data_IF_704456457594
#
_entry.id   IF_704456457594
#
_cell.length_a   1.000
_cell.length_b   1.000
_cell.length_c   1.000
_cell.angle_alpha   90.00
_cell.angle_beta   90.00
_cell.angle_gamma   90.00
#
_symmetry.space_group_name_H-M   'P 1'
#
loop_
_entity.id
_entity.type
_entity.pdbx_description
1 polymer ?
#
# COMPACT_ATOMS: atom_id res chain seq x y z
N UNK A 1 -10.79 20.70 -0.34
CA UNK A 1 -10.24 19.11 0.34
C UNK A 1 -10.84 18.63 -0.68
N UNK A 2 -11.76 18.35 -1.74
CA UNK A 2 -12.79 18.12 -2.74
C UNK A 2 -11.99 18.33 -4.42
N UNK A 3 -11.60 19.35 -4.79
CA UNK A 3 -10.47 19.64 -5.69
C UNK A 3 -9.72 18.76 -5.82
N UNK A 4 -8.94 18.23 -4.58
CA UNK A 4 -7.60 17.58 -4.79
C UNK A 4 -7.93 16.41 -4.56
N UNK A 5 -8.79 15.73 -4.70
CA UNK A 5 -9.70 14.29 -4.39
C UNK A 5 -9.90 14.13 -6.13
N UNK A 6 -10.64 15.13 -6.73
CA UNK A 6 -10.81 15.06 -7.90
C UNK A 6 -9.71 15.08 -8.80
N UNK A 7 -9.01 16.16 -8.82
CA UNK A 7 -7.59 16.31 -9.67
C UNK A 7 -7.11 14.81 -9.29
N UNK A 8 -7.36 13.66 -8.34
CA UNK A 8 -6.10 12.73 -8.56
C UNK A 8 -7.10 11.96 -9.14
N UNK A 9 -8.20 11.82 -8.88
CA UNK A 9 -9.55 10.57 -9.79
C UNK A 9 -9.06 11.29 -11.20
N UNK A 10 -9.21 12.39 -11.70
CA UNK A 10 -9.04 12.91 -13.48
C UNK A 10 -7.56 12.07 -13.73
N UNK A 11 -6.55 12.02 -12.94
CA UNK A 11 -5.35 10.82 -13.03
C UNK A 11 -5.66 9.84 -13.15
N UNK A 12 -6.33 9.12 -13.02
CA UNK A 12 -6.84 7.76 -12.73
C UNK A 12 -5.95 7.24 -12.07
N UNK A 13 -5.66 7.55 -10.79
CA UNK A 13 -5.15 7.21 -9.99
C UNK A 13 -5.74 5.68 -9.49
N UNK A 14 -5.24 5.09 -7.68
CA UNK A 14 -5.57 3.95 -7.29
C UNK A 14 -6.57 4.89 -6.17
N UNK A 15 -7.65 4.54 -6.02
CA UNK A 15 -8.51 4.97 -4.72
C UNK A 15 -7.51 4.92 -3.66
N UNK A 16 -6.56 3.78 -2.92
CA UNK A 16 -5.94 3.54 -2.24
C UNK A 16 -4.70 4.84 -2.69
N UNK A 17 -4.42 5.38 -2.97
CA UNK A 17 -3.45 6.36 -3.48
C UNK A 17 -3.63 7.69 -3.57
N UNK A 18 -5.17 8.42 -3.31
CA UNK A 18 -6.29 9.07 -3.32
C UNK A 18 -6.02 9.04 -1.76
N UNK A 19 -6.64 7.69 -0.91
CA UNK A 19 -6.69 7.93 0.78
C UNK A 19 -5.47 8.02 1.06
N UNK A 20 -4.77 7.50 1.16
CA UNK A 20 -2.79 7.76 1.19
C UNK A 20 -2.63 9.21 1.18
N UNK A 21 -3.05 10.30 0.01
CA UNK A 21 -2.45 11.48 -0.47
C UNK A 21 -2.95 12.73 0.43
N UNK A 22 -4.62 12.22 0.49
CA UNK A 22 -5.36 13.26 0.77
C UNK A 22 -5.15 13.17 2.83
N UNK A 23 -4.91 12.13 3.31
CA UNK A 23 -4.49 11.16 4.39
C UNK A 23 -3.15 12.87 4.85
N UNK A 24 -1.83 12.47 4.21
CA UNK A 24 -0.42 13.11 4.49
C UNK A 24 -0.74 14.65 4.24
N UNK A 25 -1.22 15.27 3.33
CA UNK A 25 -1.67 16.48 3.01
C UNK A 25 -2.62 17.26 4.01
N UNK A 26 -3.91 16.30 4.49
CA UNK A 26 -4.24 16.72 5.51
C UNK A 26 -3.99 17.02 6.79
N UNK A 27 -2.67 16.13 7.12
CA UNK A 27 -1.56 16.41 8.14
C UNK A 27 -0.77 17.18 8.44
N UNK A 28 -0.14 17.34 7.33
CA UNK A 28 0.56 18.38 6.74
C UNK A 28 -0.14 19.48 7.46
N UNK A 29 -1.45 20.04 6.59
CA UNK A 29 -2.45 21.55 6.97
C UNK A 29 -2.16 21.57 8.29
N UNK A 30 -2.28 20.12 8.95
CA UNK A 30 -2.94 20.28 10.61
C UNK A 30 -1.66 20.54 11.01
N UNK A 31 -0.12 20.34 10.95
CA UNK A 31 0.74 20.45 11.55
C UNK A 31 0.74 21.99 11.43
N UNK A 32 1.07 22.76 10.61
CA UNK A 32 0.98 24.09 10.13
C UNK A 32 -0.32 24.94 10.13
N UNK A 33 -0.72 24.66 11.81
CA UNK A 33 -2.16 25.22 11.93
C UNK A 33 -3.34 25.62 11.16
N UNK A 34 -3.01 24.70 10.16
CA UNK A 34 -4.75 25.13 8.53
C UNK A 34 -4.28 26.57 8.02
N UNK A 35 -2.68 26.69 7.62
CA UNK A 35 -2.33 27.50 6.52
C UNK A 35 -2.48 26.84 5.63
N UNK A 36 -3.04 27.88 4.53
CA UNK A 36 -3.03 26.91 3.26
C UNK A 36 -1.80 26.44 2.50
N UNK A 37 -1.56 25.40 1.98
CA UNK A 37 -0.42 24.90 1.15
C UNK A 37 0.65 25.86 0.38
N UNK A 38 -0.70 26.59 -0.39
CA UNK A 38 -0.08 27.63 -1.56
C UNK A 38 1.26 28.73 -0.20
N UNK A 39 0.76 29.00 0.54
CA UNK A 39 1.64 29.73 1.52
C UNK A 39 3.34 29.27 2.62
N UNK A 40 3.02 27.57 2.34
CA UNK A 40 4.23 26.88 2.64
C UNK A 40 5.41 26.57 1.86
N UNK A 41 6.56 26.44 2.16
CA UNK A 41 7.16 26.43 1.37
C UNK A 41 8.15 25.72 1.66
N UNK A 42 9.45 25.14 0.98
CA UNK A 42 10.14 24.10 1.28
C UNK A 42 10.50 24.00 2.50
N UNK A 43 10.77 24.51 3.20
CA UNK A 43 11.28 24.91 4.81
C UNK A 43 9.81 24.22 5.67
N UNK A 44 8.97 24.11 5.31
CA UNK A 44 7.99 23.78 5.77
C UNK A 44 7.52 22.35 5.67
N UNK A 45 7.70 22.00 4.48
CA UNK A 45 7.53 20.75 4.07
C UNK A 45 8.65 20.06 5.32
N UNK A 46 10.02 20.38 5.31
CA UNK A 46 11.08 19.97 5.45
C UNK A 46 10.77 20.00 7.26
N UNK A 47 10.54 20.61 7.61
CA UNK A 47 9.75 20.52 9.17
C UNK A 47 8.86 19.88 9.64
N UNK A 48 7.70 19.10 8.70
CA UNK A 48 6.84 18.36 8.95
C UNK A 48 7.51 17.21 8.61
N UNK A 49 8.33 17.03 7.90
CA UNK A 49 9.01 15.81 7.82
C UNK A 49 9.96 15.61 9.28
N UNK A 50 10.64 16.19 9.10
CA UNK A 50 11.62 16.29 10.39
C UNK A 50 10.82 15.83 11.50
N UNK A 51 9.56 16.31 11.43
CA UNK A 51 8.91 16.25 12.97
C UNK A 51 8.59 14.54 13.03
N UNK A 52 8.14 14.61 11.71
CA UNK A 52 7.53 12.81 11.47
C UNK A 52 8.80 11.48 12.17
N UNK A 53 9.96 11.93 11.66
CA UNK A 53 10.74 11.40 11.43
C UNK A 53 11.74 11.61 13.12
N UNK A 54 12.12 12.38 13.83
CA UNK A 54 11.99 12.81 15.39
C UNK A 54 11.43 12.36 16.62
N UNK A 55 9.94 13.57 16.04
CA UNK A 55 9.31 13.21 17.25
C UNK A 55 7.61 12.28 17.21
N UNK A 56 7.56 11.75 15.86
CA UNK A 56 6.56 10.62 15.42
C UNK A 56 7.64 9.48 15.38
N UNK A 57 8.93 9.08 15.30
CA UNK A 57 9.50 7.97 15.06
C UNK A 57 9.03 7.08 14.14
N UNK A 58 8.66 7.79 13.03
CA UNK A 58 7.87 7.05 11.99
C UNK A 58 8.94 6.18 11.24
N UNK A 59 8.52 5.00 10.43
CA UNK A 59 9.30 4.02 9.94
C UNK A 59 9.90 5.33 8.39
N UNK A 60 10.92 4.92 7.64
CA UNK A 60 11.46 5.24 6.63
C UNK A 60 10.47 5.18 4.95
N UNK A 61 9.73 3.95 5.22
CA UNK A 61 8.02 3.78 4.24
C UNK A 61 7.19 4.97 4.61
N UNK A 62 6.83 4.81 5.73
CA UNK A 62 6.22 6.42 6.25
C UNK A 62 6.38 7.59 5.62
N UNK A 63 8.03 8.04 6.25
CA UNK A 63 8.39 9.22 5.69
C UNK A 63 8.49 9.14 4.51
N UNK A 64 8.80 8.67 3.39
CA UNK A 64 8.49 8.20 2.08
C UNK A 64 7.15 8.60 1.86
N UNK A 65 6.32 7.58 2.15
CA UNK A 65 4.94 7.89 1.76
C UNK A 65 4.53 9.38 1.69
N UNK A 66 5.00 10.18 3.31
CA UNK A 66 4.45 11.38 3.26
C UNK A 66 5.12 12.07 2.32
N UNK A 67 6.61 12.41 1.92
CA UNK A 67 7.08 12.98 0.91
C UNK A 67 6.85 12.88 -0.20
N UNK A 68 6.03 11.78 -0.90
CA UNK A 68 5.62 11.43 -2.39
C UNK A 68 4.30 12.19 -2.06
N UNK A 69 3.48 12.47 -1.02
CA UNK A 69 2.15 12.98 -1.27
C UNK A 69 2.39 14.50 -1.32
N UNK A 70 3.08 15.30 -0.70
CA UNK A 70 3.63 16.24 -0.54
C UNK A 70 4.39 16.91 -1.54
N UNK A 71 5.26 16.10 -2.71
CA UNK A 71 5.95 16.56 -3.75
C UNK A 71 4.50 16.62 -4.90
N UNK A 72 3.78 15.49 -5.06
CA UNK A 72 2.99 15.32 -5.18
C UNK A 72 1.84 16.74 -5.47
N UNK A 73 1.33 17.02 -4.35
CA UNK A 73 0.48 18.03 -3.85
C UNK A 73 1.27 19.36 -4.65
N UNK A 74 2.48 19.67 -4.52
CA UNK A 74 3.22 20.51 -4.70
C UNK A 74 3.19 20.84 -6.37
N UNK A 75 4.19 20.09 -6.95
CA UNK A 75 4.61 19.79 -8.33
C UNK A 75 3.02 19.79 -8.88
N UNK A 76 2.21 18.60 -8.66
CA UNK A 76 1.49 17.87 -9.65
C UNK A 76 0.09 19.02 -9.41
N UNK A 77 -0.04 19.11 -8.27
CA UNK A 77 -1.74 20.01 -7.97
C UNK A 77 -1.70 21.70 -8.27
N UNK A 78 -0.36 22.16 -7.18
CA UNK A 78 -0.31 23.56 -7.33
C UNK A 78 0.74 24.52 -8.25
N UNK A 79 0.98 23.67 -8.76
CA UNK A 79 2.32 23.65 -10.14
C UNK A 79 3.63 24.46 -9.78
N UNK A 80 3.73 24.65 -8.05
CA UNK A 80 4.88 25.27 -7.50
C UNK A 80 5.86 23.90 -6.93
N UNK A 81 6.66 23.51 -8.16
CA UNK A 81 7.53 22.82 -7.11
C UNK A 81 8.56 23.31 -6.36
N UNK A 82 9.01 21.98 -5.13
CA UNK A 82 9.21 22.41 -4.16
C UNK A 82 10.64 22.66 -4.62
N UNK A 83 11.75 23.37 -3.95
CA UNK A 83 13.70 23.58 -4.34
C UNK A 83 14.13 22.66 -3.44
N UNK A 84 15.54 22.02 -3.55
CA UNK A 84 16.22 21.41 -2.01
C UNK A 84 15.57 21.07 -1.12
N UNK A 85 15.29 20.16 -0.69
CA UNK A 85 14.06 19.48 0.48
C UNK A 85 15.49 18.87 1.19
N UNK A 86 16.09 19.37 2.80
CA UNK A 86 16.59 19.40 4.02
C UNK A 86 16.42 19.11 4.95
N UNK A 87 15.71 17.80 5.18
CA UNK A 87 14.79 17.27 6.18
C UNK A 87 15.62 15.41 6.74
N UNK A 88 15.24 15.94 8.25
CA UNK A 88 15.98 14.10 8.65
C UNK A 88 15.11 13.22 8.91
N UNK A 89 16.10 11.99 7.96
CA UNK A 89 15.70 10.69 7.67
C UNK A 89 15.27 9.95 8.57
N UNK A 90 14.33 8.84 8.72
CA UNK A 90 13.94 8.56 9.41
C UNK A 90 15.31 7.26 9.43
N UNK A 91 15.35 6.76 10.61
CA UNK A 91 16.64 5.66 10.42
C UNK A 91 15.80 4.41 11.32
N UNK A 92 14.56 4.17 11.30
CA UNK A 92 14.50 2.78 12.13
C UNK A 92 14.65 1.49 11.40
N UNK A 93 15.88 0.65 12.10
CA UNK A 93 15.97 -0.82 11.54
C UNK A 93 14.69 -1.26 10.60
N UNK A 94 15.15 -1.60 10.20
CA UNK A 94 14.08 -2.80 9.28
C UNK A 94 14.30 -4.07 9.59
N UNK A 95 13.01 -4.28 10.34
CA UNK A 95 12.89 -5.97 10.79
C UNK A 95 13.27 -6.83 9.79
N UNK A 96 13.61 -8.37 9.58
CA UNK A 96 14.12 -8.89 8.91
C UNK A 96 12.54 -9.80 9.27
N UNK A 97 12.10 -9.85 8.21
CA UNK A 97 10.77 -10.35 8.04
C UNK A 97 11.30 -12.02 8.80
N UNK A 98 10.17 -12.35 9.54
CA UNK A 98 9.63 -13.37 10.42
C UNK A 98 9.13 -14.24 9.51
N UNK A 99 9.29 -15.70 9.02
CA UNK A 99 8.88 -16.46 8.47
C UNK A 99 8.21 -17.74 9.43
N UNK A 100 6.72 -17.97 9.20
CA UNK A 100 6.45 -19.37 9.86
C UNK A 100 6.86 -20.51 9.24
N UNK A 101 7.36 -21.41 9.83
CA UNK A 101 7.32 -22.67 9.58
C UNK A 101 6.63 -23.25 8.68
N UNK A 102 6.55 -24.44 8.16
CA UNK A 102 5.35 -24.72 7.60
C UNK A 102 4.77 -25.44 8.46
N UNK A 103 5.28 -26.15 9.81
CA UNK A 103 3.89 -26.54 11.22
C UNK A 103 3.18 -25.60 11.75
N UNK A 104 3.59 -24.18 11.81
CA UNK A 104 3.08 -23.47 12.46
C UNK A 104 2.05 -22.28 11.11
N UNK A 105 2.42 -22.82 10.08
CA UNK A 105 1.27 -22.27 9.16
C UNK A 105 0.18 -22.85 8.92
N UNK A 106 0.73 -24.13 9.07
CA UNK A 106 -0.51 -25.61 9.19
C UNK A 106 -1.53 -25.38 10.35
N UNK A 107 -0.56 -24.96 11.19
CA UNK A 107 -1.52 -25.55 12.82
C UNK A 107 -2.75 -23.95 12.57
N UNK A 108 -1.83 -22.51 12.33
CA UNK A 108 -2.77 -21.17 12.09
C UNK A 108 -3.93 -21.73 10.82
N UNK A 109 -3.33 -22.01 10.08
CA UNK A 109 -4.95 -22.24 8.86
C UNK A 109 -5.63 -23.55 9.63
N UNK A 110 -5.25 -24.18 10.49
CA UNK A 110 -6.33 -25.31 10.83
C UNK A 110 -7.10 -24.86 11.81
N UNK A 111 -6.50 -23.17 12.69
CA UNK A 111 -7.64 -22.93 13.59
C UNK A 111 -8.61 -21.90 13.20
N UNK A 112 -8.49 -21.42 11.79
CA UNK A 112 -9.27 -20.74 11.02
C UNK A 112 -10.18 -21.84 10.13
N UNK A 113 -11.53 -20.62 10.12
CA UNK A 113 -13.02 -21.66 9.57
C UNK A 113 -13.58 -20.75 8.77
N UNK A 114 -14.20 -21.74 7.62
CA UNK A 114 -15.37 -21.21 6.15
C UNK A 114 -13.85 -20.59 5.49
N UNK A 115 -14.61 -19.05 5.07
CA UNK A 115 -14.40 -18.38 3.65
C UNK A 115 -12.94 -18.01 3.88
N UNK A 116 -12.51 -17.83 5.38
CA UNK A 116 -10.94 -17.27 5.88
C UNK A 116 -10.17 -18.57 5.61
N UNK A 117 -10.82 -19.55 6.01
CA UNK A 117 -9.59 -20.83 5.73
C UNK A 117 -9.31 -21.42 4.67
N UNK A 118 -10.52 -21.34 3.83
CA UNK A 118 -10.22 -21.54 2.02
C UNK A 118 -8.62 -20.40 1.37
N UNK A 119 -9.28 -18.75 1.99
CA UNK A 119 -8.23 -18.11 1.69
C UNK A 119 -6.94 -17.93 1.87
N UNK A 120 -6.57 -18.53 3.13
CA UNK A 120 -5.53 -18.61 4.13
C UNK A 120 -4.86 -19.84 3.46
N UNK A 121 -5.22 -20.64 2.89
CA UNK A 121 -4.87 -22.18 2.39
C UNK A 121 -4.62 -21.45 0.61
N UNK A 122 -5.94 -21.22 -0.18
CA UNK A 122 -5.31 -20.70 -1.27
C UNK A 122 -3.92 -19.78 -1.04
N UNK A 123 -3.90 -18.79 -0.11
CA UNK A 123 -2.62 -17.80 -0.47
C UNK A 123 -1.13 -18.64 0.24
N UNK A 124 -1.42 -19.74 0.98
CA UNK A 124 -0.44 -20.44 1.93
C UNK A 124 0.03 -21.44 0.49
N UNK A 125 -0.56 -22.20 -0.22
CA UNK A 125 -0.67 -23.14 -1.88
C UNK A 125 0.00 -22.85 -2.54
N UNK A 126 -0.54 -21.39 -3.08
CA UNK A 126 -0.26 -20.69 -4.65
C UNK A 126 0.22 -19.44 -4.46
N UNK A 127 0.85 -18.96 -3.27
CA UNK A 127 1.67 -18.06 -2.97
C UNK A 127 0.73 -16.48 -3.60
N UNK A 128 -0.38 -16.14 -3.33
CA UNK A 128 -1.69 -15.39 -3.53
C UNK A 128 -0.83 -14.13 -2.96
N UNK A 129 -1.32 -12.93 -3.63
CA UNK A 129 -1.00 -11.91 -2.45
C UNK A 129 -2.43 -12.03 -2.08
N UNK A 130 -2.96 -11.33 -0.85
CA UNK A 130 -3.78 -10.81 -0.04
C UNK A 130 -5.41 -10.57 -1.06
N UNK A 131 -5.13 -9.75 -1.92
CA UNK A 131 -5.53 -8.60 -2.67
C UNK A 131 -6.00 -9.83 -3.94
N UNK A 132 -4.99 -10.42 -4.49
CA UNK A 132 -5.26 -11.75 -5.72
C UNK A 132 -5.98 -12.47 -5.08
N UNK A 133 -6.34 -12.86 -4.01
CA UNK A 133 -6.89 -13.96 -3.27
C UNK A 133 -8.27 -13.61 -3.66
N UNK A 134 -8.50 -12.11 -2.46
CA UNK A 134 -10.05 -11.71 -2.58
C UNK A 134 -10.56 -11.23 -4.34
N UNK A 135 -9.90 -11.24 -5.42
CA UNK A 135 -10.40 -10.95 -6.39
C UNK A 135 -10.81 -11.92 -7.61
N UNK A 136 -10.65 -13.29 -6.90
CA UNK A 136 -10.59 -13.96 -7.76
C UNK A 136 -12.07 -14.34 -8.46
N UNK A 137 -12.30 -14.83 -9.14
CA UNK A 137 -13.95 -15.10 -10.28
C UNK A 137 -13.20 -16.69 -10.16
N UNK A 138 -14.88 -17.22 -10.38
CA UNK A 138 -15.07 -18.77 -10.48
C UNK A 138 -14.17 -19.17 -11.77
N UNK A 139 -14.60 -18.13 -13.19
CA UNK A 139 -13.55 -18.31 -14.53
C UNK A 139 -11.85 -17.91 -14.37
N UNK A 140 -11.47 -17.64 -12.88
CA UNK A 140 -9.99 -18.38 -12.91
C UNK A 140 -9.71 -18.89 -12.17
N UNK A 141 -10.64 -20.37 -12.32
CA UNK A 141 -9.69 -21.52 -11.61
C UNK A 141 -10.09 -22.45 -12.61
N UNK A 142 -9.00 -23.17 -13.35
CA UNK A 142 -9.32 -24.41 -13.62
C UNK A 142 -9.04 -25.38 -12.78
N UNK A 143 -9.41 -26.27 -13.14
CA UNK A 143 -9.57 -27.55 -12.17
C UNK A 143 -9.24 -28.51 -12.77
N UNK A 144 -9.22 -28.85 -14.63
CA UNK A 144 -8.66 -29.65 -15.11
C UNK A 144 -7.05 -29.27 -15.38
N UNK A 145 -6.38 -28.11 -15.24
CA UNK A 145 -5.11 -27.74 -15.62
C UNK A 145 -4.74 -27.75 -14.04
N UNK A 146 -5.52 -27.49 -12.80
CA UNK A 146 -5.01 -27.19 -11.20
C UNK A 146 -4.36 -25.94 -11.41
N UNK A 147 -4.51 -25.00 -12.18
CA UNK A 147 -4.29 -23.69 -11.89
C UNK A 147 -5.27 -22.50 -11.79
N UNK A 148 -4.73 -21.33 -11.09
CA UNK A 148 -5.62 -20.47 -10.97
C UNK A 148 -4.79 -19.21 -11.67
N UNK A 149 -5.78 -18.44 -12.51
CA UNK A 149 -5.35 -17.24 -13.68
C UNK A 149 -5.74 -16.08 -13.16
N UNK A 150 -4.71 -15.22 -12.57
CA UNK A 150 -4.42 -13.87 -11.43
C UNK A 150 -4.42 -12.94 -12.86
N UNK A 151 -5.14 -11.97 -12.73
CA UNK A 151 -6.05 -11.13 -13.63
C UNK A 151 -5.05 -9.48 -12.96
N UNK A 152 -4.41 -8.98 -13.51
CA UNK A 152 -3.84 -7.73 -13.15
C UNK A 152 -3.10 -7.27 -12.23
N UNK A 153 -1.78 -7.76 -11.95
CA UNK A 153 -0.74 -7.60 -11.53
C UNK A 153 -0.69 -6.26 -11.34
N UNK A 154 0.61 -5.81 -10.58
CA UNK A 154 1.15 -4.45 -10.39
C UNK A 154 1.37 -3.76 -11.97
N UNK A 155 0.79 -2.88 -11.91
CA UNK A 155 0.97 -1.67 -13.23
C UNK A 155 -0.13 -2.41 -14.34
N UNK A 156 -0.64 -3.54 -13.99
CA UNK A 156 -1.85 -3.89 -14.85
C UNK A 156 -1.10 -4.32 -16.24
N UNK A 157 -0.31 -5.01 -16.05
CA UNK A 157 0.51 -5.85 -17.21
C UNK A 157 0.37 -7.39 -16.77
N UNK A 158 0.07 -8.17 -17.19
CA UNK A 158 -0.01 -9.95 -17.72
C UNK A 158 -1.04 -9.92 -16.41
N UNK A 159 -1.42 -11.08 -16.87
CA UNK A 159 -2.41 -12.46 -16.87
C UNK A 159 -0.74 -13.55 -16.21
N UNK A 160 -0.96 -14.03 -15.51
CA UNK A 160 -0.02 -14.48 -14.23
C UNK A 160 -0.67 -16.31 -13.75
N UNK A 161 -0.17 -17.20 -14.64
CA UNK A 161 -0.59 -18.15 -14.02
C UNK A 161 -0.04 -18.95 -12.46
N UNK A 162 -0.79 -19.42 -11.55
CA UNK A 162 -0.33 -19.75 -10.44
C UNK A 162 -0.77 -21.12 -10.31
N UNK A 163 0.05 -22.06 -9.84
CA UNK A 163 -0.46 -23.72 -9.22
C UNK A 163 -1.93 -23.43 -8.35
N UNK A 164 -2.59 -24.08 -8.52
CA UNK A 164 -3.79 -24.50 -7.16
C UNK A 164 -2.82 -25.32 -6.11
N UNK A 165 -3.31 -25.06 -5.22
CA UNK A 165 -2.54 -25.90 -3.73
C UNK A 165 -3.32 -27.11 -3.55
N UNK A 166 -3.11 -28.20 -3.25
CA UNK A 166 -3.82 -29.70 -3.91
C UNK A 166 -4.33 -29.93 -2.50
N UNK A 167 -3.87 -29.11 -1.41
CA UNK A 167 -4.32 -29.29 -0.11
C UNK A 167 -5.50 -28.50 0.54
N UNK A 168 -6.23 -28.03 -0.65
CA UNK A 168 -7.89 -27.52 -0.14
C UNK A 168 -9.21 -27.94 -0.64
N UNK A 169 -8.85 -29.37 -1.59
CA UNK A 169 -9.68 -30.33 -2.25
C UNK A 169 -9.95 -31.53 -1.31
N UNK A 170 -9.41 -32.16 -0.01
CA UNK A 170 -9.70 -33.04 0.81
C UNK A 170 -10.17 -32.73 1.73
N UNK A 171 -11.44 -32.85 1.69
CA UNK A 171 -12.56 -32.47 2.43
C UNK A 171 -13.92 -33.71 2.24
#
# INVERSE_FOLDING_TARGET
MDRFRAFIRSRNMAFRTEKTYVHWVLRYIRFHDRQHPEQLKSRDVDAFLTYLAVHKHCSPATQKTALNALVFLYREFLGQPLDALNFSYSRKPQRVPVVFSHAEAQALIGHLTGTNQLVARLIYGSGLRINEALRLRVKDVDFAMQQITVRGGKGNKGTSEKPLARSGLQA
#
